data_IF_465573010648
#
_entry.id   IF_465573010648
#
_cell.length_a   1.000
_cell.length_b   1.000
_cell.length_c   1.000
_cell.angle_alpha   90.00
_cell.angle_beta   90.00
_cell.angle_gamma   90.00
#
_symmetry.space_group_name_H-M   'P 1'
#
loop_
_entity.id
_entity.type
_entity.pdbx_description
1 polymer ?
#
# COMPACT_ATOMS: atom_id res chain seq x y z
N UNK A 1 3.06 3.63 -20.46
CA UNK A 1 3.47 4.82 -19.85
C UNK A 1 3.67 4.51 -18.08
N UNK A 2 4.73 4.55 -17.64
CA UNK A 2 5.23 3.96 -16.78
C UNK A 2 5.11 5.19 -15.46
N UNK A 3 4.51 4.87 -14.38
CA UNK A 3 5.10 5.83 -12.92
C UNK A 3 5.50 5.45 -12.02
N UNK A 4 6.43 6.05 -11.73
CA UNK A 4 7.12 5.79 -10.47
C UNK A 4 6.04 6.40 -9.55
N UNK A 5 6.17 5.35 -8.06
CA UNK A 5 4.96 5.82 -6.98
C UNK A 5 5.97 5.86 -6.01
N UNK A 6 5.71 6.48 -4.91
CA UNK A 6 6.66 6.64 -3.37
C UNK A 6 5.50 6.34 -2.54
N UNK A 7 5.53 5.53 -1.62
CA UNK A 7 4.27 5.08 -0.53
C UNK A 7 5.01 5.28 0.86
N UNK A 8 4.01 5.94 1.93
CA UNK A 8 4.79 6.03 3.35
C UNK A 8 3.10 5.83 4.51
N UNK A 9 3.50 5.56 5.53
CA UNK A 9 2.72 5.48 6.40
C UNK A 9 2.93 5.03 8.13
N UNK A 10 2.53 5.59 9.04
CA UNK A 10 3.27 6.15 10.04
C UNK A 10 1.98 6.59 11.41
N UNK A 11 2.26 5.90 12.17
CA UNK A 11 1.70 6.06 13.53
C UNK A 11 1.90 6.83 14.48
N UNK A 12 1.64 7.57 15.26
CA UNK A 12 2.14 8.05 16.39
C UNK A 12 0.90 7.05 17.81
N UNK A 13 1.99 6.12 18.35
CA UNK A 13 1.00 4.83 19.44
C UNK A 13 0.38 4.27 18.19
N UNK A 14 0.30 2.90 18.65
CA UNK A 14 -0.13 1.57 17.46
C UNK A 14 -1.17 0.82 18.56
N UNK A 15 -2.15 1.78 18.54
CA UNK A 15 -3.15 2.38 18.00
C UNK A 15 -2.82 3.68 18.27
N UNK A 16 -3.41 4.51 17.47
CA UNK A 16 -3.08 5.77 17.60
C UNK A 16 -3.37 7.05 16.57
N UNK A 17 -3.11 8.18 16.40
CA UNK A 17 -3.09 9.34 15.08
C UNK A 17 -1.71 8.96 14.42
N UNK A 18 -2.52 8.86 13.31
CA UNK A 18 -1.37 8.13 11.80
C UNK A 18 -2.40 8.69 10.78
N UNK A 19 -1.32 8.98 9.47
CA UNK A 19 -1.08 9.44 8.11
C UNK A 19 -0.27 8.80 7.38
N UNK A 20 -0.75 9.16 5.85
CA UNK A 20 -0.11 8.27 4.83
C UNK A 20 0.13 9.20 4.22
N UNK A 21 1.11 9.13 3.00
CA UNK A 21 1.85 10.08 1.98
C UNK A 21 2.10 8.86 1.00
N UNK A 22 2.14 9.92 -0.53
CA UNK A 22 2.12 8.97 -1.73
C UNK A 22 2.91 9.92 -2.68
N UNK A 23 3.49 10.14 -3.29
CA UNK A 23 4.66 10.43 -4.38
C UNK A 23 4.14 9.72 -5.27
N UNK A 24 3.24 10.65 -6.34
CA UNK A 24 3.25 9.95 -7.70
C UNK A 24 4.17 10.67 -8.91
N UNK A 25 5.54 9.94 -9.60
CA UNK A 25 6.07 10.61 -10.57
C UNK A 25 5.53 10.45 -11.84
N UNK A 26 5.74 11.28 -12.68
CA UNK A 26 4.92 10.95 -14.06
C UNK A 26 6.28 10.69 -15.15
N UNK A 27 6.07 9.82 -16.64
CA UNK A 27 8.05 10.01 -17.42
C UNK A 27 8.55 11.70 -17.23
N UNK A 28 7.55 12.60 -17.13
CA UNK A 28 7.98 13.79 -17.17
C UNK A 28 8.76 14.51 -15.90
N UNK A 29 8.62 13.28 -15.09
CA UNK A 29 9.09 13.89 -13.75
C UNK A 29 8.46 15.03 -12.83
N UNK A 30 7.48 15.20 -13.50
CA UNK A 30 6.70 16.13 -12.77
C UNK A 30 5.49 15.10 -11.32
N UNK A 31 5.28 15.40 -10.38
CA UNK A 31 5.17 15.15 -8.74
C UNK A 31 4.20 15.03 -8.69
N UNK A 32 3.06 14.07 -7.87
CA UNK A 32 1.53 14.90 -7.24
C UNK A 32 2.05 14.31 -6.28
N UNK A 33 1.63 15.05 -5.20
CA UNK A 33 1.35 14.64 -3.70
C UNK A 33 0.41 14.67 -2.89
N UNK A 34 -0.46 12.97 -2.48
CA UNK A 34 -1.47 12.83 -1.84
C UNK A 34 -1.16 12.54 -0.51
N UNK A 35 -1.81 13.08 0.48
CA UNK A 35 -1.82 13.00 1.80
C UNK A 35 -2.81 12.54 2.75
N UNK A 36 -3.15 12.37 3.64
CA UNK A 36 -3.94 12.00 4.60
C UNK A 36 -3.90 11.31 6.35
N UNK A 37 -4.98 11.48 7.24
CA UNK A 37 -4.49 11.24 8.39
C UNK A 37 -5.85 10.31 8.94
N UNK A 38 -5.78 10.05 9.91
CA UNK A 38 -6.49 9.17 10.68
C UNK A 38 -5.93 9.67 12.41
N UNK A 39 -7.33 9.76 13.35
CA UNK A 39 -7.38 10.01 14.52
C UNK A 39 -7.19 8.59 15.65
N UNK A 40 -7.65 7.48 14.43
CA UNK A 40 -6.91 6.29 15.50
C UNK A 40 -7.22 5.23 14.22
N UNK A 41 -5.95 4.89 14.45
CA UNK A 41 -5.60 4.08 13.25
C UNK A 41 -4.17 3.27 13.83
N UNK A 42 -3.68 2.29 13.19
CA UNK A 42 -2.19 1.45 13.33
C UNK A 42 -1.24 1.59 11.98
N UNK A 43 0.38 1.57 12.79
CA UNK A 43 0.97 1.77 11.18
C UNK A 43 0.68 0.97 10.20
N UNK A 44 -0.02 -0.55 10.32
CA UNK A 44 -0.63 -1.61 9.55
C UNK A 44 -1.02 -0.49 8.08
N UNK A 45 -2.75 -0.30 8.91
CA UNK A 45 -3.07 0.27 8.14
C UNK A 45 -2.93 1.12 7.60
N UNK A 46 -2.46 2.08 7.91
CA UNK A 46 -1.21 3.73 7.06
C UNK A 46 -0.63 3.12 5.91
N UNK A 47 -0.02 1.69 6.29
CA UNK A 47 1.12 1.47 5.29
C UNK A 47 0.10 1.05 3.98
N UNK A 48 -1.51 0.08 4.43
CA UNK A 48 -1.88 -0.43 3.71
C UNK A 48 -2.96 1.02 2.40
N UNK A 49 -3.61 1.82 3.57
CA UNK A 49 -4.24 2.81 2.70
C UNK A 49 -3.27 3.88 1.86
N UNK A 50 -1.75 3.62 2.10
CA UNK A 50 -1.36 4.41 1.45
C UNK A 50 -0.75 4.23 -0.29
N UNK A 51 -0.76 2.94 0.10
CA UNK A 51 -0.69 1.43 -1.42
C UNK A 51 -2.26 2.20 -1.59
N UNK A 52 -3.15 1.70 -1.45
CA UNK A 52 -4.81 2.16 -1.74
C UNK A 52 -4.94 3.27 -2.60
N UNK A 53 -4.72 4.53 -1.88
CA UNK A 53 -5.23 5.40 -2.45
C UNK A 53 -4.07 5.94 -3.48
N UNK A 54 -2.74 5.41 -3.47
CA UNK A 54 -1.47 5.53 -4.72
C UNK A 54 -2.34 4.86 -6.18
N UNK A 55 -3.08 3.55 -5.98
CA UNK A 55 -3.04 2.99 -7.06
C UNK A 55 -4.90 3.78 -7.19
N UNK A 56 -5.53 3.88 -6.20
CA UNK A 56 -6.70 4.39 -6.76
C UNK A 56 -7.10 5.72 -7.68
N UNK A 57 -5.91 6.49 -6.91
CA UNK A 57 -5.74 7.71 -8.03
C UNK A 57 -5.65 7.81 -9.99
N UNK A 58 -5.95 6.24 -10.51
CA UNK A 58 -6.20 6.31 -11.55
C UNK A 58 -7.03 5.72 -12.13
N UNK A 59 -7.58 6.45 -13.09
CA UNK A 59 -9.29 5.65 -13.89
C UNK A 59 -9.13 4.41 -14.31
N UNK A 60 -7.88 4.18 -14.93
CA UNK A 60 -7.22 3.38 -16.03
C UNK A 60 -6.51 2.82 -15.77
N UNK A 61 -6.00 1.95 -16.44
CA UNK A 61 -4.49 0.93 -16.84
C UNK A 61 -4.01 1.32 -16.27
N UNK A 62 -2.62 1.04 -15.62
CA UNK A 62 -1.77 2.19 -15.92
C UNK A 62 -0.42 1.07 -15.42
N UNK A 63 1.25 1.02 -15.95
CA UNK A 63 2.19 0.45 -14.99
C UNK A 63 2.87 0.92 -14.11
N UNK A 64 3.13 1.01 -13.23
CA UNK A 64 3.82 1.61 -12.02
C UNK A 64 4.92 0.86 -11.72
N UNK A 65 5.58 1.79 -11.16
CA UNK A 65 6.83 0.89 -10.55
C UNK A 65 6.51 1.95 -9.28
N UNK A 66 5.96 0.94 -8.16
CA UNK A 66 5.47 1.47 -7.06
C UNK A 66 6.29 0.94 -5.64
N UNK A 67 7.43 2.08 -5.38
CA UNK A 67 8.34 2.18 -4.21
C UNK A 67 7.97 1.89 -2.34
N UNK A 68 8.27 1.20 -1.59
CA UNK A 68 7.97 1.01 -0.58
C UNK A 68 8.90 0.31 1.01
N UNK A 69 8.54 0.72 1.64
CA UNK A 69 9.46 0.03 2.64
C UNK A 69 8.58 -0.83 4.10
N UNK A 70 7.44 -1.36 3.77
CA UNK A 70 6.91 -1.82 4.65
C UNK A 70 6.62 -3.24 4.12
N UNK A 71 7.57 -4.04 5.15
CA UNK A 71 7.63 -5.51 4.84
C UNK A 71 5.87 -6.04 5.21
N UNK A 72 5.40 -5.41 6.03
CA UNK A 72 3.95 -5.70 6.27
C UNK A 72 3.28 -6.17 4.83
N UNK A 73 2.95 -5.18 3.90
CA UNK A 73 2.51 -5.11 2.42
C UNK A 73 3.34 -6.03 1.72
N UNK A 74 5.19 -6.38 1.62
CA UNK A 74 5.60 -7.12 1.36
C UNK A 74 4.93 -8.87 1.12
N UNK A 75 5.07 -8.93 2.75
CA UNK A 75 4.65 -10.50 2.90
C UNK A 75 3.06 -10.60 2.75
N UNK A 76 2.62 -9.50 2.98
CA UNK A 76 1.30 -9.65 2.34
C UNK A 76 0.92 -10.31 1.24
N UNK A 77 1.65 -9.39 0.17
CA UNK A 77 1.48 -9.31 -1.09
C UNK A 77 2.20 -10.68 -1.82
N UNK A 78 3.29 -10.66 -1.32
CA UNK A 78 3.74 -11.91 -1.83
C UNK A 78 3.65 -13.38 -1.10
N UNK A 79 3.31 -13.42 0.00
CA UNK A 79 2.93 -14.49 1.01
C UNK A 79 1.16 -15.04 1.72
N UNK A 80 0.56 -14.22 2.04
CA UNK A 80 -0.40 -14.21 2.42
C UNK A 80 -1.83 -14.16 1.47
N UNK A 81 -1.75 -13.17 0.45
CA UNK A 81 -2.82 -12.74 0.01
C UNK A 81 -3.59 -14.35 -0.81
N UNK A 82 -2.49 -15.14 -1.64
CA UNK A 82 -2.91 -16.48 -2.07
C UNK A 82 -3.99 -16.91 -0.94
N UNK A 83 -3.13 -17.52 0.11
CA UNK A 83 -3.78 -18.41 0.98
C UNK A 83 -5.36 -17.74 1.20
N UNK A 84 -5.25 -16.58 1.62
CA UNK A 84 -6.24 -15.60 1.98
C UNK A 84 -7.13 -16.15 1.34
N UNK A 85 -7.42 -15.61 -0.59
CA UNK A 85 -8.17 -16.09 -0.90
C UNK A 85 -8.49 -17.21 -1.26
N UNK A 86 -8.03 -18.39 -1.48
CA UNK A 86 -8.29 -19.63 -0.86
C UNK A 86 -9.37 -20.38 0.60
N UNK A 87 -9.26 -19.75 1.18
CA UNK A 87 -9.51 -19.86 2.89
C UNK A 87 -11.07 -18.91 2.50
N UNK A 88 -11.09 -17.97 1.41
CA UNK A 88 -12.53 -17.03 1.99
C UNK A 88 -12.28 -15.75 2.77
N UNK A 89 -10.57 -15.66 2.55
CA UNK A 89 -10.65 -14.58 3.53
C UNK A 89 -9.99 -15.11 5.31
N UNK A 90 -10.39 -15.95 5.45
CA UNK A 90 -10.34 -15.91 6.91
C UNK A 90 -9.07 -16.67 7.33
N UNK A 91 -8.71 -16.63 8.49
CA UNK A 91 -7.45 -17.08 8.72
C UNK A 91 -7.32 -18.62 8.97
N UNK A 92 -6.45 -19.58 10.11
CA UNK A 92 -6.56 -20.65 10.10
C UNK A 92 -7.85 -21.37 11.21
N UNK A 93 -7.85 -20.43 11.87
CA UNK A 93 -9.04 -20.69 13.06
C UNK A 93 -10.26 -20.22 12.15
N UNK A 94 -10.57 -19.92 11.06
CA UNK A 94 -11.85 -19.44 10.25
C UNK A 94 -12.14 -18.32 10.99
N UNK A 95 -11.44 -17.25 11.56
CA UNK A 95 -11.10 -15.62 12.08
C UNK A 95 -11.11 -15.09 10.64
N UNK A 96 -11.88 -13.94 10.64
CA UNK A 96 -11.91 -12.77 9.05
C UNK A 96 -10.49 -12.48 9.70
N UNK A 97 -9.61 -12.42 8.22
CA UNK A 97 -7.89 -11.04 8.27
C UNK A 97 -8.08 -9.84 8.92
N UNK A 98 -6.84 -10.23 9.21
CA UNK A 98 -6.69 -8.93 9.73
C UNK A 98 -6.37 -7.95 9.15
N UNK A 99 -7.70 -6.57 9.36
CA UNK A 99 -7.41 -5.49 7.89
C UNK A 99 -8.21 -6.00 6.24
N UNK A 100 -9.16 -6.73 6.73
CA UNK A 100 -9.70 -7.72 5.38
C UNK A 100 -10.44 -6.61 4.78
N UNK A 101 -10.73 -5.74 4.70
CA UNK A 101 -11.22 -4.54 3.99
C UNK A 101 -10.25 -4.14 3.11
N UNK A 102 -9.09 -3.61 3.78
CA UNK A 102 -8.41 -3.00 2.87
C UNK A 102 -7.46 -3.99 2.37
N UNK A 103 -6.81 -5.36 2.75
CA UNK A 103 -6.67 -6.12 2.21
C UNK A 103 -7.00 -6.43 0.50
N UNK A 104 -8.67 -6.77 0.72
CA UNK A 104 -9.70 -6.76 -0.23
C UNK A 104 -9.52 -5.86 -1.58
N UNK A 105 -9.65 -4.33 -1.48
CA UNK A 105 -9.87 -3.14 -1.51
C UNK A 105 -8.13 -3.58 -2.47
N UNK A 106 -7.08 -3.52 -1.67
CA UNK A 106 -5.87 -3.50 -2.56
C UNK A 106 -5.92 -4.49 -3.78
N UNK A 107 -6.43 -5.66 -3.13
CA UNK A 107 -6.03 -7.19 -4.07
C UNK A 107 -6.65 -6.76 -5.35
N UNK A 108 -8.18 -6.05 -4.73
CA UNK A 108 -8.75 -5.60 -6.36
C UNK A 108 -8.05 -4.61 -7.23
N UNK A 109 -7.13 -3.75 -6.58
CA UNK A 109 -6.43 -2.50 -7.07
C UNK A 109 -5.15 -3.36 -7.86
N UNK A 110 -4.22 -4.08 -7.32
CA UNK A 110 -3.64 -4.86 -7.81
C UNK A 110 -3.74 -5.65 -9.07
N UNK A 111 -5.02 -5.50 -9.30
CA UNK A 111 -5.36 -6.79 -10.52
C UNK A 111 -5.90 -6.06 -11.63
N UNK A 112 -6.13 -4.43 -11.60
CA UNK A 112 -6.34 -3.43 -12.59
C UNK A 112 -5.10 -3.02 -12.95
N UNK A 113 -4.04 -2.86 -12.24
CA UNK A 113 -3.03 -2.14 -12.62
C UNK A 113 -1.81 -3.24 -13.28
N UNK A 114 -0.90 -3.08 -13.60
CA UNK A 114 0.03 -3.41 -14.25
C UNK A 114 1.53 -3.05 -13.18
N UNK A 115 1.88 -3.93 -11.86
CA UNK A 115 2.73 -3.17 -10.80
C UNK A 115 3.98 -3.88 -10.71
N UNK A 116 5.09 -3.41 -11.03
CA UNK A 116 6.32 -3.63 -10.43
C UNK A 116 7.09 -3.32 -8.92
N UNK A 117 6.84 -4.49 -7.79
CA UNK A 117 7.20 -3.34 -6.47
C UNK A 117 8.30 -3.52 -5.95
N UNK A 118 8.84 -2.37 -5.78
CA UNK A 118 10.43 -2.32 -5.18
C UNK A 118 10.26 -2.37 -3.73
N UNK A 119 11.07 -2.79 -2.61
CA UNK A 119 10.94 -3.21 -1.49
C UNK A 119 12.17 -2.36 -1.27
N UNK A 120 11.93 -0.99 -0.80
CA UNK A 120 13.76 -0.28 -0.46
C UNK A 120 13.08 -1.07 1.34
N UNK A 121 14.47 -0.64 1.70
CA UNK A 121 15.37 -1.09 3.55
C UNK A 121 15.26 0.33 3.80
N UNK A 122 14.11 0.29 4.76
CA UNK A 122 13.69 1.47 5.42
C UNK A 122 13.84 2.60 5.17
N UNK A 123 14.45 3.77 6.04
CA UNK A 123 14.66 5.13 5.37
C UNK A 123 15.69 5.19 5.20
N UNK A 124 15.88 4.46 4.07
CA UNK A 124 17.85 4.45 3.20
C UNK A 124 18.08 6.14 2.47
N UNK A 125 17.18 6.66 2.58
CA UNK A 125 17.25 7.81 1.75
C UNK A 125 16.84 8.03 0.48
N UNK A 126 16.66 6.57 0.01
CA UNK A 126 16.24 6.43 -1.39
C UNK A 126 14.74 7.32 -1.40
N UNK A 127 13.52 7.09 -0.70
CA UNK A 127 12.19 7.61 -0.75
C UNK A 127 12.73 9.33 -0.83
N UNK A 128 11.61 10.07 -1.28
CA UNK A 128 11.02 11.23 -0.91
C UNK A 128 11.00 11.45 0.29
N UNK A 129 11.27 11.94 1.25
CA UNK A 129 11.65 12.56 2.69
C UNK A 129 11.08 13.96 3.00
#
# INVERSE_FOLDING_TARGET
>A
MNYKIYTDGACSGNPGIGGWGVVIVNKNDKKIYLNGGEKFTTNNQMELTAAIKALKYFNTSKKIILHTDSKYLKDGIEQWIKNWKKNGWKTFTKKPVKNKELWVELDNLIKKHFITWIWVKGHDGILYN
#
